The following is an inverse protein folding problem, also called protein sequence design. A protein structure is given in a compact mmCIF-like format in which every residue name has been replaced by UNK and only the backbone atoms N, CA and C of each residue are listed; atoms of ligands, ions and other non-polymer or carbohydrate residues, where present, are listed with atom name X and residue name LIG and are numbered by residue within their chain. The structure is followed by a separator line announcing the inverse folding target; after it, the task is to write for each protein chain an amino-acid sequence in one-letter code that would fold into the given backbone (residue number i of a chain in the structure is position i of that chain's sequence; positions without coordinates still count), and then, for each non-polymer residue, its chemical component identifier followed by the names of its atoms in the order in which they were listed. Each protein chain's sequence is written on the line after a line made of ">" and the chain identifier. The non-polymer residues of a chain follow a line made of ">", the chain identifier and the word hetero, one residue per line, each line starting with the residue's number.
data_IF_628662291922
#
_entry.id   IF_628662291922
#
_cell.length_a   1.000
_cell.length_b   1.000
_cell.length_c   1.000
_cell.angle_alpha   90.00
_cell.angle_beta   90.00
_cell.angle_gamma   90.00
#
_symmetry.space_group_name_H-M   'P 1'
#
loop_
_entity.id
_entity.type
_entity.pdbx_description
1 polymer ?
#
# COMPACT_ATOMS: atom_id res chain seq x y z
N UNK A 1 -17.82 4.76 27.50
CA UNK A 1 -18.48 3.59 26.34
C UNK A 1 -18.17 3.22 25.15
N UNK A 2 -16.68 3.76 24.47
CA UNK A 2 -16.60 3.87 23.47
C UNK A 2 -14.61 3.26 23.39
N UNK A 3 -14.38 2.30 23.21
CA UNK A 3 -12.75 2.04 22.65
C UNK A 3 -12.91 0.47 22.67
N UNK A 4 -13.19 -0.27 22.24
CA UNK A 4 -13.03 -1.91 21.57
C UNK A 4 -13.51 -2.66 19.96
N UNK A 5 -13.59 -1.54 19.46
CA UNK A 5 -14.03 -1.89 18.03
C UNK A 5 -13.16 -1.72 16.91
N UNK A 6 -11.77 -1.61 17.32
CA UNK A 6 -10.41 -1.15 16.68
C UNK A 6 -9.67 -2.13 16.42
N UNK A 7 -9.10 -3.49 17.01
CA UNK A 7 -8.08 -4.51 16.95
C UNK A 7 -8.96 -5.99 16.42
N UNK A 8 -9.56 -6.26 17.04
CA UNK A 8 -10.14 -7.47 16.70
C UNK A 8 -10.35 -7.84 15.08
N UNK A 9 -11.23 -6.84 14.48
CA UNK A 9 -11.48 -6.53 13.28
C UNK A 9 -10.29 -6.48 12.13
N UNK A 10 -9.45 -5.92 12.25
CA UNK A 10 -8.14 -5.39 11.79
C UNK A 10 -7.19 -7.09 12.08
N UNK A 11 -7.02 -7.83 13.12
CA UNK A 11 -6.50 -8.89 12.97
C UNK A 11 -7.38 -9.89 12.01
N UNK A 12 -8.84 -9.92 11.99
CA UNK A 12 -9.50 -11.14 11.33
C UNK A 12 -9.12 -10.69 10.36
N UNK A 13 -9.34 -9.14 9.07
CA UNK A 13 -8.96 -9.12 8.20
C UNK A 13 -7.79 -9.49 7.71
N UNK A 14 -6.37 -9.38 8.47
CA UNK A 14 -5.46 -9.81 8.35
C UNK A 14 -5.41 -10.98 8.34
N UNK A 15 -5.68 -11.73 8.91
CA UNK A 15 -5.61 -13.56 8.66
C UNK A 15 -6.37 -13.80 7.46
N UNK A 16 -7.87 -13.46 7.21
CA UNK A 16 -8.25 -13.72 6.29
C UNK A 16 -7.66 -13.62 4.28
N UNK A 17 -6.86 -12.32 4.82
CA UNK A 17 -5.85 -11.81 3.73
C UNK A 17 -4.83 -12.81 3.24
N UNK A 18 -4.18 -13.26 4.53
CA UNK A 18 -2.54 -14.21 4.45
C UNK A 18 -3.06 -15.45 4.13
N UNK A 19 -4.81 -16.06 4.93
CA UNK A 19 -4.84 -17.04 4.26
C UNK A 19 -5.41 -17.38 3.12
N UNK A 20 -6.23 -16.64 2.65
CA UNK A 20 -6.37 -16.52 1.32
C UNK A 20 -5.12 -16.16 0.49
N UNK A 21 -4.24 -15.44 0.24
CA UNK A 21 -3.12 -15.53 -0.67
C UNK A 21 -2.10 -16.83 -0.74
N UNK A 22 -2.34 -17.51 1.15
CA UNK A 22 -1.50 -18.76 1.05
C UNK A 22 -2.64 -19.70 0.69
N UNK A 23 -3.50 -20.02 0.64
CA UNK A 23 -4.55 -20.90 0.19
C UNK A 23 -4.39 -21.09 -1.90
N UNK A 24 -4.09 -19.82 -2.29
CA UNK A 24 -4.57 -19.76 -3.31
C UNK A 24 -3.05 -19.90 -4.39
N UNK A 25 -2.07 -20.01 -3.12
CA UNK A 25 -0.37 -20.16 -3.82
C UNK A 25 0.06 -18.66 -4.67
N UNK A 26 -0.20 -17.67 -4.11
CA UNK A 26 -0.37 -16.29 -4.26
C UNK A 26 1.12 -15.87 -4.48
N UNK A 27 1.93 -15.12 -5.47
CA UNK A 27 3.45 -14.99 -5.42
C UNK A 27 3.86 -13.50 -4.90
N UNK A 28 2.57 -12.72 -4.47
CA UNK A 28 2.93 -11.15 -4.42
C UNK A 28 1.71 -10.87 -4.12
N UNK A 29 1.03 -10.04 -2.89
CA UNK A 29 0.46 -8.79 -2.30
C UNK A 29 0.32 -8.16 -2.73
N UNK A 30 0.12 -7.09 -3.50
CA UNK A 30 0.10 -5.80 -3.64
C UNK A 30 -0.69 -4.46 -2.77
N UNK A 31 -0.89 -4.05 -1.97
CA UNK A 31 -1.49 -3.09 -1.46
C UNK A 31 -0.98 -1.60 -1.41
N UNK A 32 -1.96 -0.78 -1.53
CA UNK A 32 -1.71 0.54 -1.41
C UNK A 32 -1.62 1.10 0.43
N UNK A 33 -0.64 2.36 0.69
CA UNK A 33 -1.10 2.99 1.71
C UNK A 33 -1.93 4.37 1.25
N UNK A 34 -2.68 4.15 2.50
CA UNK A 34 -3.71 4.94 2.19
C UNK A 34 -3.45 6.60 2.88
N UNK A 35 -3.49 7.44 2.28
CA UNK A 35 -3.15 9.17 2.16
C UNK A 35 -4.13 9.77 3.15
N UNK A 36 -4.08 9.50 4.28
CA UNK A 36 -5.24 9.99 4.95
C UNK A 36 -4.10 10.90 5.43
N UNK A 37 -4.47 12.54 4.82
CA UNK A 37 -3.95 13.61 4.96
C UNK A 37 -2.26 14.18 5.47
N UNK A 38 -1.38 14.11 4.71
CA UNK A 38 -0.28 15.44 5.06
C UNK A 38 0.42 15.24 5.89
N UNK A 39 0.49 14.57 6.79
CA UNK A 39 1.14 14.11 7.94
C UNK A 39 2.76 13.58 7.26
N UNK A 40 3.39 14.39 8.12
CA UNK A 40 5.09 14.18 7.73
C UNK A 40 5.69 12.79 8.40
N UNK A 41 4.89 11.97 8.34
CA UNK A 41 5.43 10.40 9.05
C UNK A 41 4.99 9.56 8.10
N UNK A 42 6.13 8.32 7.36
CA UNK A 42 5.43 7.45 6.78
C UNK A 42 4.44 6.48 7.65
N UNK A 43 3.29 6.78 7.78
CA UNK A 43 2.68 5.79 8.68
C UNK A 43 1.51 4.74 7.32
N UNK A 44 2.55 3.85 6.83
CA UNK A 44 2.31 2.63 6.44
C UNK A 44 0.12 2.70 7.45
N UNK A 45 -0.77 2.45 6.53
CA UNK A 45 -1.55 2.07 7.13
C UNK A 45 -1.57 0.78 8.19
N UNK A 46 -2.26 1.27 9.36
CA UNK A 46 -2.42 -0.31 10.33
C UNK A 46 -2.69 -1.92 9.72
N UNK A 47 -3.49 -2.12 8.86
CA UNK A 47 -3.55 -3.06 7.86
C UNK A 47 -2.20 -3.38 7.39
N UNK A 48 -2.23 -2.50 6.18
CA UNK A 48 -0.59 -2.65 5.33
C UNK A 48 0.71 -3.51 6.39
N UNK A 49 0.65 -2.45 7.57
CA UNK A 49 1.88 -3.04 8.05
C UNK A 49 1.93 -4.09 8.63
N UNK A 50 0.73 -4.40 8.78
CA UNK A 50 0.30 -5.83 10.17
C UNK A 50 0.27 -7.17 8.93
N UNK A 51 0.07 -6.89 7.39
CA UNK A 51 0.28 -7.79 6.52
C UNK A 51 1.93 -8.03 6.07
N UNK A 52 2.65 -6.91 5.90
CA UNK A 52 3.71 -6.85 5.72
C UNK A 52 4.45 -7.60 6.54
N UNK A 53 4.22 -7.54 7.98
CA UNK A 53 5.19 -7.82 9.09
C UNK A 53 4.61 -9.38 9.12
N UNK A 54 3.14 -9.98 8.93
CA UNK A 54 2.91 -11.90 9.01
C UNK A 54 3.11 -12.59 7.74
N UNK A 55 3.32 -11.86 6.86
CA UNK A 55 3.18 -12.29 5.77
C UNK A 55 4.44 -13.16 5.04
N UNK A 56 3.95 -14.56 4.70
CA UNK A 56 5.19 -15.32 4.38
C UNK A 56 5.59 -15.23 2.54
N UNK A 57 4.13 -14.44 1.96
CA UNK A 57 4.09 -13.99 0.39
C UNK A 57 5.10 -12.68 0.27
N UNK A 58 5.49 -12.23 -0.34
CA UNK A 58 6.03 -10.88 -0.60
C UNK A 58 5.37 -10.00 -0.53
N UNK A 59 4.99 -8.91 -0.03
CA UNK A 59 4.27 -7.74 0.43
C UNK A 59 5.01 -6.59 -0.54
N UNK A 60 3.98 -5.87 -1.76
CA UNK A 60 4.45 -4.50 -2.01
C UNK A 60 3.96 -3.39 -1.77
N UNK A 61 4.36 -2.46 -0.85
CA UNK A 61 3.29 -1.03 -0.95
C UNK A 61 3.87 -0.24 -2.01
N UNK A 62 2.48 0.09 -2.55
CA UNK A 62 2.61 1.34 -3.28
C UNK A 62 1.82 2.53 -2.44
N UNK A 63 2.95 3.55 -2.95
CA UNK A 63 2.37 5.16 -2.25
C UNK A 63 1.57 5.87 -3.27
N UNK A 64 0.97 7.04 -3.20
CA UNK A 64 0.57 7.80 -3.99
C UNK A 64 0.74 8.25 -4.79
N UNK A 65 1.39 8.46 -5.98
CA UNK A 65 2.15 9.34 -6.47
C UNK A 65 1.09 10.79 -6.81
N UNK A 66 2.13 11.59 -6.44
CA UNK A 66 1.71 12.80 -7.03
C UNK A 66 0.97 12.84 -8.49
N UNK A 67 -0.41 13.88 -8.67
CA UNK A 67 -1.51 13.75 -9.28
C UNK A 67 -0.79 14.35 -10.71
N UNK A 68 0.46 15.11 -10.57
CA UNK A 68 1.13 16.13 -11.82
C UNK A 68 1.91 14.66 -12.31
N UNK A 69 2.75 14.06 -11.72
CA UNK A 69 3.13 12.85 -12.16
C UNK A 69 2.60 12.43 -13.38
N UNK A 70 1.36 11.71 -12.55
CA UNK A 70 0.42 10.62 -13.25
C UNK A 70 -0.66 11.50 -14.21
N UNK A 71 -0.78 12.98 -14.21
CA UNK A 71 -1.13 13.08 -15.50
C UNK A 71 -0.44 13.79 -16.64
N UNK A 72 0.87 13.88 -16.49
CA UNK A 72 2.49 14.10 -17.17
C UNK A 72 2.36 12.56 -17.65
N UNK A 73 2.36 11.30 -17.11
CA UNK A 73 2.75 10.39 -17.57
C UNK A 73 1.49 9.73 -18.41
N UNK A 74 0.29 9.82 -18.10
CA UNK A 74 -1.13 9.30 -19.22
C UNK A 74 -0.92 10.66 -20.29
N UNK A 75 -0.43 11.82 -20.55
CA UNK A 75 -0.44 12.31 -21.14
C UNK A 75 0.41 11.80 -22.25
N UNK A 76 1.78 11.25 -22.27
CA UNK A 76 2.73 10.61 -22.86
C UNK A 76 3.54 9.65 -22.12
N UNK A 77 3.34 8.80 -22.76
CA UNK A 77 4.00 7.32 -21.83
C UNK A 77 5.71 7.11 -22.60
N UNK A 78 6.03 8.28 -23.62
CA UNK A 78 7.25 8.32 -23.97
C UNK A 78 8.34 9.28 -23.15
N UNK A 79 7.50 10.37 -22.77
CA UNK A 79 8.74 11.64 -22.79
C UNK A 79 9.30 11.68 -20.96
N UNK A 80 9.74 10.10 -20.73
CA UNK A 80 10.41 9.74 -19.91
C UNK A 80 12.00 10.35 -19.58
N UNK A 81 12.75 10.88 -20.94
CA UNK A 81 14.05 11.10 -20.65
C UNK A 81 14.36 12.45 -20.17
N UNK A 82 13.13 13.26 -19.83
CA UNK A 82 13.21 14.87 -19.45
C UNK A 82 12.90 14.93 -17.55
N UNK A 83 12.95 14.15 -17.41
CA UNK A 83 12.17 14.14 -15.67
C UNK A 83 13.43 13.93 -14.79
N UNK A 84 14.37 13.29 -15.34
CA UNK A 84 16.27 13.21 -14.98
C UNK A 84 17.10 14.50 -14.96
N UNK A 85 16.52 15.72 -15.66
CA UNK A 85 17.79 16.57 -15.62
C UNK A 85 17.70 17.64 -14.63
N UNK A 86 16.70 17.66 -13.72
CA UNK A 86 16.79 18.22 -12.84
C UNK A 86 17.36 18.06 -11.39
N UNK A 87 18.81 17.92 -11.47
CA UNK A 87 19.60 17.62 -10.03
C UNK A 87 20.77 18.41 -10.46
#
# INVERSE_FOLDING_TARGET
>A
MYSETSLTEISDTVDMILDYANKNAFNLIVMGTRGLSSLKGLIFGSLAHTVLNRSIIPVLLIKKLPQNFIDDYLSDPDSKANIQKNR
#
